data_IF_024810317390
#
_entry.id   IF_024810317390
#
_cell.length_a   1.000
_cell.length_b   1.000
_cell.length_c   1.000
_cell.angle_alpha   90.00
_cell.angle_beta   90.00
_cell.angle_gamma   90.00
#
_symmetry.space_group_name_H-M   'P 1'
#
loop_
_entity.id
_entity.type
_entity.pdbx_description
1 polymer ?
#
# COMPACT_ATOMS: atom_id res chain seq x y z
N UNK A 1 21.79 -18.81 -15.82
CA UNK A 1 20.22 -18.63 -15.21
C UNK A 1 20.19 -16.93 -15.14
N UNK A 2 20.23 -15.95 -15.87
CA UNK A 2 20.05 -14.79 -16.37
C UNK A 2 18.97 -14.07 -15.21
N UNK A 3 19.47 -13.24 -14.36
CA UNK A 3 18.41 -12.48 -13.22
C UNK A 3 17.70 -11.52 -13.75
N UNK A 4 17.24 -11.58 -14.72
CA UNK A 4 16.88 -10.19 -15.44
C UNK A 4 15.16 -9.65 -14.68
N UNK A 5 15.04 -10.34 -13.79
CA UNK A 5 13.56 -9.22 -12.70
C UNK A 5 14.14 -8.33 -12.21
N UNK A 6 15.33 -8.12 -11.78
CA UNK A 6 15.79 -7.18 -10.71
C UNK A 6 16.56 -5.39 -11.23
N UNK A 7 16.02 -5.35 -12.65
CA UNK A 7 16.83 -4.25 -12.94
C UNK A 7 16.28 -2.41 -13.12
N UNK A 8 15.30 -2.82 -11.86
CA UNK A 8 15.27 -1.36 -11.79
C UNK A 8 14.28 -0.83 -10.46
N UNK A 9 13.99 0.23 -10.05
CA UNK A 9 12.78 0.53 -9.02
C UNK A 9 12.05 0.94 -10.61
N UNK A 10 11.12 -0.23 -10.34
CA UNK A 10 10.06 0.18 -11.43
C UNK A 10 9.65 -0.43 -12.46
N UNK A 11 10.10 -1.85 -12.83
CA UNK A 11 10.22 -2.82 -13.92
C UNK A 11 9.99 -4.20 -13.16
N UNK A 12 9.19 -4.72 -12.05
CA UNK A 12 8.56 -5.84 -12.50
C UNK A 12 8.24 -6.44 -13.90
N UNK A 13 9.02 -7.54 -14.44
CA UNK A 13 8.78 -8.10 -15.60
C UNK A 13 7.47 -9.12 -15.38
N UNK A 14 6.31 -8.50 -15.76
CA UNK A 14 5.01 -9.65 -16.05
C UNK A 14 5.39 -10.85 -16.12
N UNK A 15 4.50 -12.00 -15.92
CA UNK A 15 4.99 -13.40 -16.01
C UNK A 15 5.05 -14.12 -15.22
N UNK A 16 5.22 -15.67 -15.44
CA UNK A 16 4.83 -16.75 -14.36
C UNK A 16 6.57 -17.25 -13.45
N UNK A 17 6.67 -17.26 -12.38
CA UNK A 17 7.86 -17.43 -11.59
C UNK A 17 7.63 -18.81 -10.74
N UNK A 18 8.86 -19.65 -10.66
CA UNK A 18 8.88 -20.15 -9.12
C UNK A 18 7.91 -21.59 -10.15
N UNK A 19 7.94 -23.10 -9.53
CA UNK A 19 8.06 -23.77 -10.08
C UNK A 19 6.67 -24.38 -9.18
N UNK A 20 5.58 -23.91 -8.64
CA UNK A 20 4.32 -23.90 -7.73
C UNK A 20 3.29 -24.08 -9.07
N UNK A 21 2.48 -24.02 -8.50
CA UNK A 21 1.11 -24.20 -9.18
C UNK A 21 -0.04 -22.82 -8.61
N UNK A 22 0.33 -22.36 -7.40
CA UNK A 22 -0.21 -21.08 -6.21
C UNK A 22 -0.82 -20.52 -7.18
N UNK A 23 -1.96 -19.81 -6.90
CA UNK A 23 -2.33 -18.75 -7.03
C UNK A 23 -2.08 -17.33 -5.96
N UNK A 24 -1.05 -17.08 -6.53
CA UNK A 24 -0.34 -15.78 -6.08
C UNK A 24 0.26 -15.10 -6.99
N UNK A 25 -0.27 -13.48 -6.81
CA UNK A 25 0.55 -12.57 -7.72
C UNK A 25 1.04 -11.62 -6.87
N UNK A 26 1.91 -11.04 -7.00
CA UNK A 26 2.83 -9.97 -6.72
C UNK A 26 3.03 -8.61 -8.02
N UNK A 27 2.41 -7.47 -7.46
CA UNK A 27 2.70 -6.39 -7.91
C UNK A 27 3.35 -4.84 -7.82
N UNK A 28 3.76 -4.49 -7.98
CA UNK A 28 4.21 -2.91 -7.77
C UNK A 28 2.93 -2.48 -8.14
N UNK A 29 2.48 -1.46 -7.04
CA UNK A 29 1.60 -0.46 -6.51
C UNK A 29 1.91 1.12 -6.61
N UNK A 30 1.41 1.60 -7.63
CA UNK A 30 1.42 2.79 -7.96
C UNK A 30 0.78 3.25 -6.68
N UNK A 31 1.64 4.56 -6.11
CA UNK A 31 1.48 5.08 -5.51
C UNK A 31 1.53 7.15 -5.79
N UNK A 32 0.42 7.35 -5.90
CA UNK A 32 0.22 9.13 -6.46
C UNK A 32 0.90 10.29 -5.52
N UNK A 33 0.54 9.95 -3.95
CA UNK A 33 0.50 11.07 -3.24
C UNK A 33 0.28 9.79 -1.96
N UNK A 34 1.36 10.37 -0.69
CA UNK A 34 1.48 9.99 0.14
C UNK A 34 1.94 10.70 1.42
N UNK A 35 0.95 11.01 1.91
CA UNK A 35 1.22 12.48 2.92
C UNK A 35 0.73 11.97 4.41
N UNK A 36 2.08 12.35 5.62
CA UNK A 36 1.87 12.25 6.45
C UNK A 36 1.19 13.32 7.26
N UNK A 37 0.40 13.66 7.87
CA UNK A 37 -0.48 13.99 8.59
C UNK A 37 -0.35 14.15 9.76
N UNK A 38 0.25 15.06 10.82
CA UNK A 38 -0.19 15.39 12.29
C UNK A 38 -0.48 16.72 12.86
N UNK A 39 -1.69 16.05 14.14
CA UNK A 39 -2.40 17.25 14.65
C UNK A 39 -2.91 16.65 15.53
N UNK A 40 -3.34 17.64 16.83
CA UNK A 40 -4.09 16.64 18.18
C UNK A 40 -5.38 15.78 17.66
N UNK A 41 -5.99 14.73 17.65
CA UNK A 41 -7.05 14.23 16.98
C UNK A 41 -8.82 15.34 18.11
N UNK A 42 -7.86 15.91 19.52
CA UNK A 42 -9.29 16.17 20.40
C UNK A 42 -9.43 17.41 20.28
N UNK A 43 -8.69 18.34 18.83
CA UNK A 43 -9.11 19.35 18.73
C UNK A 43 -10.21 19.42 17.24
N UNK A 44 -11.42 19.65 17.57
CA UNK A 44 -12.41 19.63 16.29
C UNK A 44 -11.73 20.32 15.11
N UNK A 45 -11.03 21.48 15.33
CA UNK A 45 -10.72 22.55 13.84
C UNK A 45 -9.80 21.27 13.05
N UNK A 46 -8.96 20.62 13.89
CA UNK A 46 -8.10 19.73 12.79
C UNK A 46 -8.74 19.20 12.35
N UNK A 47 -9.83 18.39 12.99
CA UNK A 47 -10.38 16.79 12.41
C UNK A 47 -11.28 17.50 10.87
N UNK A 48 -11.85 18.68 11.59
CA UNK A 48 -12.85 19.31 10.16
C UNK A 48 -11.66 19.97 9.05
N UNK A 49 -10.82 20.95 9.32
CA UNK A 49 -9.79 20.77 8.37
C UNK A 49 -8.93 19.93 7.85
N UNK A 50 -9.10 19.23 8.32
CA UNK A 50 -8.37 17.56 7.26
C UNK A 50 -9.48 16.76 7.02
N UNK A 51 -11.11 16.97 7.06
CA UNK A 51 -12.31 16.38 6.51
C UNK A 51 -12.57 17.35 5.14
N UNK A 52 -12.18 18.58 5.58
CA UNK A 52 -12.22 19.55 4.53
C UNK A 52 -11.25 19.87 3.11
N UNK A 53 -9.77 19.31 3.80
CA UNK A 53 -9.00 19.35 2.68
C UNK A 53 -8.67 18.43 2.15
N UNK A 54 -8.32 17.16 2.26
CA UNK A 54 -8.64 15.74 1.81
C UNK A 54 -10.46 14.87 1.76
N UNK A 55 -11.35 15.44 1.61
CA UNK A 55 -12.13 14.37 2.09
C UNK A 55 -12.08 13.21 2.24
N UNK A 56 -11.41 12.94 3.43
CA UNK A 56 -11.43 11.60 4.35
C UNK A 56 -11.35 11.97 5.83
N UNK A 57 -11.65 10.71 6.45
CA UNK A 57 -12.13 10.79 8.20
C UNK A 57 -10.73 10.03 8.15
N UNK A 58 -10.09 10.30 9.68
CA UNK A 58 -9.25 10.13 10.24
C UNK A 58 -9.38 9.13 11.44
N UNK A 59 -8.63 7.92 11.45
CA UNK A 59 -8.96 6.46 11.43
C UNK A 59 -8.22 6.93 13.12
N UNK A 60 -9.32 6.47 13.89
CA UNK A 60 -8.96 6.87 15.49
C UNK A 60 -8.39 5.77 16.30
N UNK A 61 -8.92 4.11 16.47
CA UNK A 61 -8.70 3.46 16.37
C UNK A 61 -7.47 2.76 16.18
N UNK A 62 -5.98 2.26 16.83
CA UNK A 62 -4.79 2.05 16.75
C UNK A 62 -5.29 0.88 15.49
N UNK A 63 -3.88 0.67 14.57
CA UNK A 63 -4.05 -0.06 13.60
C UNK A 63 -5.07 -0.08 12.68
N UNK A 64 -5.59 0.56 12.16
CA UNK A 64 -6.87 0.75 11.60
C UNK A 64 -7.23 1.58 10.31
N UNK A 65 -7.46 1.74 9.43
CA UNK A 65 -7.77 2.88 8.26
C UNK A 65 -8.81 2.98 8.00
N UNK A 66 -9.26 4.40 7.38
CA UNK A 66 -10.29 4.72 6.92
C UNK A 66 -10.57 5.26 5.15
N UNK A 67 -11.23 5.21 4.35
CA UNK A 67 -11.30 5.31 3.46
C UNK A 67 -12.36 6.32 2.70
N UNK A 68 -12.05 7.08 1.64
CA UNK A 68 -12.98 7.56 1.05
C UNK A 68 -12.60 7.53 -0.38
N UNK A 69 -13.47 7.53 -1.30
CA UNK A 69 -13.10 7.30 -3.00
C UNK A 69 -11.82 7.71 -3.35
N UNK A 70 -10.96 8.49 -2.51
CA UNK A 70 -10.10 9.25 -3.39
C UNK A 70 -8.66 8.81 -2.34
N UNK A 71 -8.66 8.42 -1.07
CA UNK A 71 -7.39 8.09 -0.08
C UNK A 71 -7.92 7.62 0.61
N UNK A 72 -7.16 6.38 0.84
CA UNK A 72 -6.82 5.87 2.60
C UNK A 72 -6.02 6.37 3.35
N UNK A 73 -6.64 6.45 4.46
CA UNK A 73 -6.25 7.60 5.89
C UNK A 73 -5.26 6.20 6.79
N UNK A 74 -4.23 5.96 6.72
CA UNK A 74 -4.12 4.90 7.83
C UNK A 74 -3.62 5.67 9.40
N UNK A 75 -3.78 4.82 10.38
CA UNK A 75 -3.23 5.02 11.67
C UNK A 75 -1.93 4.78 11.71
N UNK A 76 -1.16 5.81 11.98
CA UNK A 76 0.83 5.45 12.51
C UNK A 76 0.69 5.98 13.77
N UNK A 77 0.24 6.77 14.57
CA UNK A 77 0.15 7.34 16.15
C UNK A 77 -0.94 7.86 16.59
N UNK A 78 -1.16 8.08 17.90
CA UNK A 78 -2.02 8.80 18.25
C UNK A 78 -1.78 10.70 17.81
N UNK A 79 -1.15 10.89 16.92
CA UNK A 79 -1.03 12.29 16.25
C UNK A 79 -0.33 12.01 15.00
N UNK A 80 -0.72 10.91 14.19
CA UNK A 80 0.10 10.90 13.31
C UNK A 80 -0.55 9.84 12.62
N UNK A 81 -1.11 10.42 11.11
CA UNK A 81 -1.95 9.51 9.78
C UNK A 81 -0.82 9.49 8.73
N UNK A 82 -1.28 8.90 7.93
CA UNK A 82 -0.42 8.53 6.45
C UNK A 82 -2.17 8.60 5.50
N UNK A 83 -2.16 9.64 4.43
CA UNK A 83 -2.91 9.70 3.20
C UNK A 83 -2.54 8.91 2.45
N UNK A 84 -2.79 8.35 1.52
CA UNK A 84 -2.57 7.57 0.57
C UNK A 84 -3.05 7.52 -0.66
N UNK A 85 -2.93 7.97 -1.92
CA UNK A 85 -3.35 8.03 -3.31
C UNK A 85 -3.16 7.50 -4.10
N UNK A 86 -4.25 6.72 -4.97
CA UNK A 86 -3.88 5.50 -5.84
C UNK A 86 -3.12 6.35 -7.13
N UNK A 87 -4.16 7.28 -7.48
CA UNK A 87 -4.45 7.92 -8.59
C UNK A 87 -4.41 9.16 -8.46
N UNK A 88 -3.56 10.64 -9.87
CA UNK A 88 -3.21 11.50 -9.41
C UNK A 88 -4.95 12.43 -9.46
N UNK A 89 -5.46 11.53 -10.29
CA UNK A 89 -7.18 11.92 -10.14
C UNK A 89 -7.43 12.08 -9.03
N UNK A 90 -7.02 11.35 -8.49
CA UNK A 90 -7.90 10.37 -6.89
C UNK A 90 -7.42 11.83 -5.64
N UNK A 91 -6.71 12.67 -5.85
CA UNK A 91 -6.18 13.50 -4.93
C UNK A 91 -7.23 15.05 -5.20
N UNK A 92 -8.07 15.47 -3.92
CA UNK A 92 -8.17 16.25 -3.77
C UNK A 92 -7.91 17.56 -4.28
N UNK A 93 -8.44 18.09 -4.98
CA UNK A 93 -7.79 19.83 -5.72
C UNK A 93 -6.02 19.40 -6.15
N UNK A 94 -6.08 18.33 -6.74
CA UNK A 94 -4.51 17.68 -7.17
C UNK A 94 -3.55 17.83 -6.47
N UNK A 95 -2.42 17.31 -7.53
CA UNK A 95 -1.25 17.41 -6.32
C UNK A 95 -0.79 18.69 -6.33
N UNK A 96 -0.47 19.51 -7.41
CA UNK A 96 -0.39 20.76 -7.26
C UNK A 96 -0.84 21.94 -5.88
N UNK A 97 -1.38 21.46 -5.13
CA UNK A 97 -2.86 22.26 -4.09
C UNK A 97 -1.65 21.87 -2.74
N UNK A 98 -0.61 20.60 -2.61
CA UNK A 98 0.18 20.15 -1.76
C UNK A 98 0.15 21.45 -0.48
N UNK A 99 0.81 22.71 -1.30
CA UNK A 99 1.71 23.69 -0.54
C UNK A 99 0.42 24.52 0.20
N UNK A 100 -0.40 24.44 -0.60
CA UNK A 100 -2.04 25.46 0.55
C UNK A 100 -2.79 24.51 1.50
N UNK A 101 -2.35 23.38 1.14
CA UNK A 101 -3.06 22.47 2.23
C UNK A 101 -2.07 22.62 3.80
N UNK A 102 -0.93 22.05 3.46
CA UNK A 102 -0.19 22.59 4.51
C UNK A 102 0.10 23.75 5.08
N UNK A 103 0.10 24.84 4.33
CA UNK A 103 -0.36 26.31 4.80
C UNK A 103 -1.21 26.17 6.06
N UNK A 104 -2.66 25.89 5.43
CA UNK A 104 -3.73 25.67 5.82
C UNK A 104 -3.52 24.54 7.27
N UNK A 105 -3.39 23.57 7.34
CA UNK A 105 -3.06 23.00 8.52
C UNK A 105 -2.01 23.40 9.06
N UNK A 106 -0.69 24.41 8.84
CA UNK A 106 0.39 25.00 9.69
C UNK A 106 -0.05 26.14 10.38
N UNK A 107 -1.44 26.64 9.78
CA UNK A 107 -2.02 27.87 10.58
C UNK A 107 -2.89 27.71 11.61
N UNK A 108 -3.33 26.20 11.71
CA UNK A 108 -4.00 25.78 12.81
C UNK A 108 -3.05 24.78 14.01
N UNK A 109 -1.41 24.61 14.00
CA UNK A 109 -0.69 24.14 14.37
C UNK A 109 -0.89 22.72 14.46
N UNK A 110 -1.29 22.12 12.96
CA UNK A 110 -0.62 20.96 12.84
C UNK A 110 0.17 21.11 11.77
N UNK A 111 0.58 19.60 10.70
CA UNK A 111 1.53 19.87 10.04
C UNK A 111 1.27 18.19 8.86
N UNK A 112 2.14 18.52 8.06
CA UNK A 112 1.58 18.43 6.96
C UNK A 112 3.06 17.93 5.51
N UNK A 113 3.78 16.97 5.59
CA UNK A 113 4.95 16.53 5.15
C UNK A 113 4.69 15.71 3.64
N UNK A 114 4.99 15.53 2.77
CA UNK A 114 4.85 15.02 1.76
C UNK A 114 6.19 13.84 1.63
N UNK A 115 5.86 12.42 1.48
CA UNK A 115 6.22 11.34 1.83
C UNK A 115 6.10 10.33 0.14
N UNK A 116 5.63 11.42 -0.77
CA UNK A 116 4.97 10.74 -2.20
C UNK A 116 6.19 9.91 -2.87
N UNK A 117 7.53 10.21 -3.02
CA UNK A 117 9.15 10.62 -3.85
C UNK A 117 9.75 9.15 -2.97
N UNK A 118 9.32 8.96 -1.25
CA UNK A 118 9.83 8.23 -0.39
C UNK A 118 9.27 7.42 -0.61
N UNK A 119 8.04 6.51 -1.00
CA UNK A 119 7.55 5.42 -0.60
C UNK A 119 7.51 4.80 -1.79
N UNK A 120 7.05 2.93 -1.47
CA UNK A 120 7.07 2.27 -2.72
C UNK A 120 6.22 1.48 -1.94
N UNK A 121 5.06 0.71 -2.78
CA UNK A 121 4.15 0.06 -1.87
C UNK A 121 4.09 -1.43 -3.06
N UNK A 122 4.16 -2.47 -2.71
CA UNK A 122 3.75 -3.68 -3.05
C UNK A 122 2.60 -4.28 -2.99
N UNK A 123 1.65 -5.11 -3.85
CA UNK A 123 0.82 -6.02 -3.40
C UNK A 123 0.86 -7.32 -3.60
N UNK A 124 0.48 -8.08 -2.73
CA UNK A 124 0.55 -10.02 -2.51
C UNK A 124 -0.96 -10.28 -2.63
N UNK A 125 -1.69 -11.06 -3.79
CA UNK A 125 -3.07 -11.32 -3.47
C UNK A 125 -2.82 -13.40 -3.85
N UNK A 126 -3.57 -13.24 -3.22
CA UNK A 126 -3.85 -14.94 -3.22
C UNK A 126 -3.62 -15.98 -1.76
N UNK A 127 -3.44 -16.87 -2.11
CA UNK A 127 -4.17 -18.10 -0.98
C UNK A 127 -2.83 -18.08 -0.27
N UNK A 128 -1.47 -17.72 -0.92
CA UNK A 128 -0.47 -18.07 -0.22
C UNK A 128 0.61 -16.56 0.21
N UNK A 129 -0.33 -15.49 0.14
CA UNK A 129 -0.04 -14.26 0.34
C UNK A 129 0.25 -14.13 1.64
N UNK A 130 -0.41 -14.41 2.60
CA UNK A 130 -0.21 -14.56 3.81
C UNK A 130 1.19 -15.04 4.59
N UNK A 131 1.61 -16.58 3.87
CA UNK A 131 2.46 -17.39 4.12
C UNK A 131 3.82 -16.80 3.59
N UNK A 132 3.88 -16.38 2.30
CA UNK A 132 4.76 -15.05 2.24
C UNK A 132 5.03 -14.15 2.58
N UNK A 133 3.78 -13.32 3.39
CA UNK A 133 4.73 -12.14 3.53
C UNK A 133 4.80 -12.85 5.63
N UNK A 134 4.62 -13.54 5.99
CA UNK A 134 4.79 -13.72 7.16
C UNK A 134 6.15 -14.84 7.40
N UNK A 135 6.71 -15.23 6.57
CA UNK A 135 8.09 -15.38 6.37
C UNK A 135 9.40 -14.33 6.80
N UNK A 136 8.72 -13.12 6.47
CA UNK A 136 9.63 -11.96 6.96
C UNK A 136 9.06 -10.83 7.98
N UNK A 137 7.77 -10.91 7.69
CA UNK A 137 7.14 -10.24 8.54
C UNK A 137 6.45 -11.29 10.32
N UNK A 138 6.73 -10.52 11.41
CA UNK A 138 5.84 -10.96 12.88
C UNK A 138 4.66 -11.01 13.02
N UNK A 139 3.86 -10.19 12.25
CA UNK A 139 2.76 -9.85 12.59
C UNK A 139 1.80 -11.20 12.34
N UNK A 140 0.96 -11.40 13.33
CA UNK A 140 -0.17 -12.50 13.28
C UNK A 140 -1.22 -12.22 11.92
N UNK A 141 -0.75 -12.47 11.04
CA UNK A 141 -1.90 -12.18 9.58
C UNK A 141 -2.88 -13.10 9.61
N UNK A 142 -3.45 -13.56 10.64
CA UNK A 142 -4.97 -14.59 10.60
C UNK A 142 -6.16 -13.41 10.45
N UNK A 143 -6.86 -14.04 9.56
CA UNK A 143 -7.82 -13.09 9.51
C UNK A 143 -8.92 -12.74 10.83
N UNK A 144 -8.84 -12.98 12.07
CA UNK A 144 -9.58 -13.15 12.90
C UNK A 144 -8.76 -11.47 14.02
N UNK A 145 -7.05 -11.92 13.66
CA UNK A 145 -6.58 -10.61 14.18
C UNK A 145 -6.36 -9.55 13.13
N UNK A 146 -5.84 -10.03 12.26
CA UNK A 146 -5.82 -9.13 10.95
C UNK A 146 -6.61 -8.87 10.00
N UNK A 147 -7.95 -7.96 10.21
CA UNK A 147 -9.51 -8.53 9.46
C UNK A 147 -8.86 -7.13 8.54
N UNK A 148 -9.63 -7.37 7.01
CA UNK A 148 -9.79 -6.35 6.27
C UNK A 148 -9.72 -4.78 7.06
N UNK A 149 -9.16 -4.11 6.12
CA UNK A 149 -9.12 -2.51 7.01
C UNK A 149 -7.99 -2.76 7.40
N UNK A 150 -7.59 -3.46 8.31
CA UNK A 150 -6.03 -3.20 9.19
C UNK A 150 -4.84 -2.89 8.40
N UNK A 151 -4.57 -2.23 9.38
CA UNK A 151 -2.81 -1.97 9.08
C UNK A 151 -2.23 -1.70 10.20
N UNK A 152 -0.77 -2.65 9.88
CA UNK A 152 0.16 -2.25 11.07
C UNK A 152 1.80 -1.76 10.66
N UNK A 153 2.17 -0.97 11.46
CA UNK A 153 3.54 -0.57 11.53
C UNK A 153 4.30 -1.95 12.01
N UNK A 154 5.31 -2.67 10.94
CA UNK A 154 6.19 -3.60 11.72
C UNK A 154 7.51 -3.50 10.58
N UNK A 155 8.37 -4.94 10.79
CA UNK A 155 9.22 -5.06 9.63
C UNK A 155 8.93 -6.01 8.51
N UNK A 156 9.84 -6.21 7.44
CA UNK A 156 9.86 -7.05 6.43
C UNK A 156 10.95 -7.80 6.53
N UNK A 157 11.69 -8.59 7.26
CA UNK A 157 12.82 -8.82 7.21
C UNK A 157 13.65 -7.64 8.26
N UNK A 158 14.76 -6.88 7.67
CA UNK A 158 14.81 -6.25 8.42
C UNK A 158 14.54 -4.37 7.87
N UNK A 159 13.82 -4.27 7.56
CA UNK A 159 13.25 -3.09 6.55
C UNK A 159 12.02 -2.58 7.25
N UNK A 160 11.93 -1.64 7.90
CA UNK A 160 10.65 -0.97 8.32
C UNK A 160 9.34 -0.84 7.31
N UNK A 161 8.21 -1.67 6.93
CA UNK A 161 7.15 -1.41 6.43
C UNK A 161 5.73 -1.35 7.26
N UNK A 162 5.14 -0.45 6.01
CA UNK A 162 3.42 -0.69 7.01
C UNK A 162 2.43 -1.33 6.11
N UNK A 163 2.07 -2.60 7.02
CA UNK A 163 1.28 -3.50 6.35
C UNK A 163 -0.01 -3.50 6.30
N UNK A 164 -0.78 -3.41 5.15
CA UNK A 164 -2.42 -3.31 5.12
C UNK A 164 -2.67 -4.07 4.38
N UNK A 165 -4.15 -4.84 5.22
CA UNK A 165 -4.86 -5.85 4.03
C UNK A 165 -5.89 -5.13 3.60
N UNK A 166 -6.40 -4.85 2.23
CA UNK A 166 -7.08 -4.65 1.78
C UNK A 166 -8.35 -5.56 1.96
N UNK A 167 -9.33 -5.60 0.95
CA UNK A 167 -10.64 -6.27 0.98
C UNK A 167 -10.60 -7.79 0.87
N UNK A 168 -11.69 -8.53 1.07
CA UNK A 168 -12.03 -9.79 1.72
C UNK A 168 -11.66 -10.72 0.85
N UNK A 169 -10.99 -11.12 -0.29
CA UNK A 169 -9.57 -11.47 -0.86
C UNK A 169 -8.36 -11.56 0.52
N UNK A 170 -7.70 -12.70 0.53
CA UNK A 170 -6.14 -12.25 0.44
C UNK A 170 -5.37 -12.00 -0.14
N UNK A 171 -5.48 -10.35 0.12
CA UNK A 171 -4.90 -9.26 -0.62
C UNK A 171 -3.92 -8.04 0.41
N UNK A 172 -2.89 -8.23 0.39
CA UNK A 172 -1.96 -7.31 1.38
C UNK A 172 -1.24 -6.70 0.77
N UNK A 173 -1.55 -5.31 1.31
CA UNK A 173 0.47 -3.90 0.45
C UNK A 173 1.20 -4.05 1.44
N UNK A 174 2.30 -4.13 1.09
CA UNK A 174 3.47 -3.33 2.08
C UNK A 174 3.94 -2.74 1.22
N UNK A 175 4.02 -1.26 2.38
CA UNK A 175 4.78 0.17 2.01
C UNK A 175 6.20 -0.03 2.89
N UNK A 176 6.94 0.60 1.86
CA UNK A 176 8.54 0.17 2.74
C UNK A 176 8.95 1.73 2.05
N UNK A 177 10.20 2.12 2.63
CA UNK A 177 10.84 3.19 2.36
C UNK A 177 11.38 3.21 0.81
N UNK A 178 11.42 3.57 0.00
CA UNK A 178 11.96 3.82 -1.65
C UNK A 178 13.65 3.12 -1.97
N UNK A 179 14.59 3.55 -0.64
CA UNK A 179 15.71 3.14 -0.46
C UNK A 179 15.84 1.84 -0.52
N UNK A 180 15.02 1.21 -0.18
CA UNK A 180 14.48 -0.80 0.36
C UNK A 180 13.64 -1.24 -1.01
N UNK A 181 13.59 -0.48 -1.94
CA UNK A 181 12.42 -1.14 -2.87
C UNK A 181 13.05 -2.73 -3.28
N UNK A 182 14.05 -2.72 -4.05
CA UNK A 182 14.78 -3.55 -4.53
C UNK A 182 15.12 -4.39 -3.85
N UNK A 183 15.84 -4.61 -2.51
CA UNK A 183 15.72 -5.38 -1.41
C UNK A 183 14.41 -6.06 -1.00
N UNK A 184 13.54 -5.58 -0.79
CA UNK A 184 11.80 -6.01 -0.05
C UNK A 184 11.33 -6.44 -1.55
N UNK A 185 11.65 -6.39 -3.17
CA UNK A 185 10.81 -6.96 -3.91
C UNK A 185 11.71 -8.38 -4.33
N UNK A 186 12.79 -8.06 -3.69
CA UNK A 186 13.83 -9.38 -4.20
C UNK A 186 13.29 -10.25 -3.37
N UNK A 187 13.30 -10.20 -2.04
CA UNK A 187 12.97 -11.07 -0.94
C UNK A 187 11.58 -11.82 -0.84
N UNK A 188 10.57 -10.96 -1.35
CA UNK A 188 8.95 -11.51 -1.76
C UNK A 188 9.03 -12.43 -3.03
N UNK A 189 9.72 -11.95 -4.11
CA UNK A 189 10.03 -12.70 -5.07
C UNK A 189 10.97 -13.86 -4.72
N UNK A 190 11.69 -14.11 -4.03
CA UNK A 190 12.52 -15.42 -3.32
C UNK A 190 11.57 -16.40 -2.56
N UNK A 191 10.70 -15.75 -1.80
CA UNK A 191 9.97 -16.34 -0.49
C UNK A 191 8.84 -16.91 -1.37
N UNK A 192 8.26 -16.00 -2.56
CA UNK A 192 7.43 -16.54 -2.91
C UNK A 192 7.56 -17.92 -4.27
N UNK A 193 8.59 -18.16 -4.81
CA UNK A 193 9.20 -18.82 -5.11
C UNK A 193 8.61 -20.27 -5.07
N UNK A 194 8.66 -20.77 -4.18
CA UNK A 194 8.32 -22.26 -3.30
C UNK A 194 7.02 -22.11 -3.93
N UNK A 195 5.73 -21.51 -3.91
CA UNK A 195 4.18 -21.73 -4.44
C UNK A 195 4.44 -21.62 -5.98
N UNK A 196 5.21 -20.86 -6.46
CA UNK A 196 5.17 -19.93 -7.55
C UNK A 196 4.11 -19.12 -7.63
N UNK A 197 4.17 -18.05 -8.72
CA UNK A 197 3.64 -16.70 -8.68
C UNK A 197 3.59 -16.09 -9.87
N UNK A 198 2.60 -15.33 -10.44
CA UNK A 198 2.80 -14.59 -10.85
C UNK A 198 3.15 -12.60 -10.79
N UNK A 199 3.86 -12.14 -11.52
CA UNK A 199 4.18 -10.34 -11.70
C UNK A 199 2.99 -10.12 -12.77
N UNK A 200 2.19 -8.80 -12.06
CA UNK A 200 1.42 -8.72 -12.82
C UNK A 200 1.81 -7.07 -13.00
N UNK A 201 1.48 -6.39 -14.08
CA UNK A 201 1.74 -4.89 -14.25
C UNK A 201 1.40 -3.83 -13.02
N UNK A 202 2.06 -2.79 -12.88
CA UNK A 202 1.22 -1.88 -11.96
C UNK A 202 -0.02 -2.28 -11.32
N UNK A 203 -0.18 -2.16 -10.38
CA UNK A 203 -1.35 -2.22 -9.66
C UNK A 203 -2.08 -0.55 -9.15
N UNK A 204 -2.95 0.45 -9.77
CA UNK A 204 -3.26 1.07 -8.24
C UNK A 204 -3.24 0.94 -7.10
N UNK A 205 -3.32 1.82 -6.09
CA UNK A 205 -3.46 1.54 -4.97
C UNK A 205 -4.84 1.44 -4.80
N UNK A 206 -5.86 1.00 -4.79
CA UNK A 206 -7.25 1.39 -4.51
C UNK A 206 -7.90 0.79 -6.18
N UNK A 207 -7.29 -0.05 -6.76
CA UNK A 207 -7.73 -0.53 -8.26
C UNK A 207 -9.19 -0.93 -8.00
N UNK A 208 -10.19 -0.57 -8.98
CA UNK A 208 -11.69 -0.86 -8.69
C UNK A 208 -11.84 -2.24 -9.07
N UNK A 209 -12.40 -3.14 -8.04
CA UNK A 209 -12.73 -4.45 -8.31
C UNK A 209 -12.97 -4.63 -9.53
N UNK A 210 -13.65 -3.88 -10.74
CA UNK A 210 -13.92 -4.10 -12.03
C UNK A 210 -12.86 -4.69 -13.08
N UNK A 211 -11.28 -4.48 -12.46
CA UNK A 211 -10.86 -4.57 -13.66
C UNK A 211 -9.82 -6.32 -13.10
N UNK A 212 -11.21 -6.66 -13.09
CA UNK A 212 -11.03 -8.60 -12.68
C UNK A 212 -10.35 -8.88 -14.27
N UNK A 213 -8.95 -9.33 -14.17
CA UNK A 213 -8.01 -10.39 -15.00
C UNK A 213 -8.86 -10.74 -15.84
N UNK A 214 -9.34 -10.49 -17.27
CA UNK A 214 -9.29 -10.79 -18.69
C UNK A 214 -8.12 -11.41 -18.91
N UNK A 215 -7.58 -12.45 -18.48
CA UNK A 215 -6.62 -13.48 -18.86
C UNK A 215 -7.24 -13.85 -20.40
N UNK A 216 -6.68 -13.63 -21.60
CA UNK A 216 -7.23 -13.92 -22.65
C UNK A 216 -7.30 -15.36 -22.72
N UNK A 217 -8.47 -16.09 -22.75
CA UNK A 217 -8.40 -17.67 -22.57
C UNK A 217 -7.94 -18.00 -24.32
N UNK A 218 -6.77 -18.47 -24.46
CA UNK A 218 -6.21 -18.84 -25.59
C UNK A 218 -7.23 -20.28 -25.73
N UNK A 219 -7.84 -19.44 -27.30
CA UNK A 219 -8.82 -20.79 -27.87
C UNK A 219 -8.21 -21.67 -28.30
N UNK A 220 -8.12 -22.95 -28.50
CA UNK A 220 -8.05 -23.88 -29.07
C UNK A 220 -8.59 -24.16 -30.53
N UNK A 221 -7.63 -24.09 -31.25
CA UNK A 221 -8.29 -24.51 -32.53
C UNK A 221 -7.16 -25.79 -32.88
#
# INVERSE_FOLDING_TARGET
MSDTAADGIGSAIPGRYGAGSAHLVLAETTIAAAWNVQGEPTRPLFIEEVQRLFDVSLPTAPNTTMRSDALTAFWLGRRSWLLVAGGPSSVPGGLSDFAAKRDSLNAIGAALFDLSASRVAYTLTGTHAAAVLASGCPLDLHPRVFPAGACAQSVFGHVNALVYKSDGTPSFTVMVARSFARDVWRALCVTAAQYGYDVASHTPFHGRERDRFDLPVSGSQ
#
